data_IF_388216083230
#
_entry.id   IF_388216083230
#
_cell.length_a   1.000
_cell.length_b   1.000
_cell.length_c   1.000
_cell.angle_alpha   90.00
_cell.angle_beta   90.00
_cell.angle_gamma   90.00
#
_symmetry.space_group_name_H-M   'P 1'
#
loop_
_entity.id
_entity.type
_entity.pdbx_description
1 polymer ?
#
# COMPACT_ATOMS: atom_id res chain seq x y z
N UNK A 1 -21.66 -28.84 -21.39
CA UNK A 1 -20.77 -27.47 -20.60
C UNK A 1 -20.00 -26.64 -21.54
N UNK A 2 -20.82 -25.18 -21.44
CA UNK A 2 -20.61 -24.35 -22.58
C UNK A 2 -19.25 -23.91 -23.02
N UNK A 3 -18.09 -24.17 -22.01
CA UNK A 3 -17.09 -23.87 -22.42
C UNK A 3 -16.08 -25.02 -22.04
N UNK A 4 -14.65 -25.01 -23.40
CA UNK A 4 -13.75 -25.55 -23.40
C UNK A 4 -12.88 -25.42 -21.65
N UNK A 5 -12.85 -26.41 -21.06
CA UNK A 5 -12.09 -26.63 -19.74
C UNK A 5 -10.72 -26.91 -20.38
N UNK A 6 -9.99 -25.93 -19.60
CA UNK A 6 -8.47 -25.88 -19.37
C UNK A 6 -7.78 -27.24 -18.83
N UNK A 7 -7.49 -28.06 -20.33
CA UNK A 7 -6.36 -29.37 -20.10
C UNK A 7 -5.34 -29.36 -18.82
N UNK A 8 -5.60 -29.72 -17.37
CA UNK A 8 -4.76 -30.07 -16.80
C UNK A 8 -3.75 -30.62 -17.12
N UNK A 9 -3.17 -31.78 -18.18
CA UNK A 9 -2.60 -32.05 -18.51
C UNK A 9 -1.00 -31.43 -18.88
N UNK A 10 -1.68 -30.28 -19.45
CA UNK A 10 -0.28 -29.07 -19.69
C UNK A 10 -0.01 -28.21 -18.80
N UNK A 11 -0.08 -28.33 -17.54
CA UNK A 11 0.37 -27.81 -16.20
C UNK A 11 1.56 -28.01 -15.70
N UNK A 12 2.27 -27.56 -15.84
CA UNK A 12 4.24 -27.65 -15.11
C UNK A 12 4.15 -27.00 -13.96
N UNK A 13 3.86 -28.53 -13.33
CA UNK A 13 3.71 -28.09 -11.70
C UNK A 13 4.88 -27.82 -10.73
N UNK A 14 5.51 -27.36 -9.90
CA UNK A 14 6.50 -27.26 -9.17
C UNK A 14 6.39 -27.64 -7.97
N UNK A 15 7.09 -27.72 -7.30
CA UNK A 15 7.05 -27.33 -5.44
C UNK A 15 7.02 -26.11 -5.35
N UNK A 16 6.37 -26.09 -4.00
CA UNK A 16 6.17 -24.57 -3.36
C UNK A 16 7.75 -24.00 -2.67
N UNK A 17 8.48 -25.33 -2.62
CA UNK A 17 9.74 -24.79 -2.00
C UNK A 17 10.33 -24.29 -2.80
N UNK A 18 9.84 -24.46 -4.56
CA UNK A 18 11.08 -23.77 -5.85
C UNK A 18 10.66 -22.53 -6.26
N UNK A 19 9.11 -21.82 -5.13
CA UNK A 19 9.19 -20.45 -5.22
C UNK A 19 9.79 -19.61 -5.26
N UNK A 20 10.20 -18.53 -6.29
CA UNK A 20 11.13 -17.40 -5.66
C UNK A 20 10.33 -16.17 -5.63
N UNK A 21 10.23 -15.48 -4.47
CA UNK A 21 9.57 -14.37 -3.61
C UNK A 21 9.83 -13.30 -4.51
N UNK A 22 9.06 -12.09 -5.56
CA UNK A 22 9.51 -10.85 -5.85
C UNK A 22 10.02 -9.89 -4.31
N UNK A 23 8.99 -9.74 -2.94
CA UNK A 23 9.11 -9.33 -2.13
C UNK A 23 9.23 -9.91 -1.17
N UNK A 24 10.48 -9.82 0.17
CA UNK A 24 10.57 -9.81 0.96
C UNK A 24 10.01 -8.97 2.19
N UNK A 25 10.06 -9.20 3.52
CA UNK A 25 9.61 -8.48 4.72
C UNK A 25 10.76 -7.53 4.59
N UNK A 26 12.12 -7.82 4.85
CA UNK A 26 13.07 -7.12 5.25
C UNK A 26 12.98 -5.62 4.14
N UNK A 27 12.29 -5.90 3.02
CA UNK A 27 12.23 -4.59 2.12
C UNK A 27 10.86 -3.83 2.62
N UNK A 28 10.01 -4.05 3.73
CA UNK A 28 8.59 -3.05 3.84
C UNK A 28 9.50 -2.12 4.77
N UNK A 29 9.67 -1.16 4.36
CA UNK A 29 9.73 0.38 5.40
C UNK A 29 9.05 0.13 6.96
N UNK A 30 9.93 0.40 7.89
CA UNK A 30 9.34 0.66 9.30
C UNK A 30 9.21 2.44 9.64
N UNK A 31 8.37 2.65 10.46
CA UNK A 31 8.06 3.68 10.66
C UNK A 31 9.54 4.93 10.93
N UNK A 32 10.31 4.11 12.28
CA UNK A 32 11.31 3.88 12.29
C UNK A 32 12.86 4.07 11.39
N UNK A 33 12.53 3.95 10.34
CA UNK A 33 13.44 3.50 9.23
C UNK A 33 14.14 4.85 8.73
N UNK A 34 15.32 5.72 8.45
CA UNK A 34 15.53 6.29 7.95
C UNK A 34 15.22 6.68 6.55
N UNK A 35 14.66 7.93 6.37
CA UNK A 35 13.88 8.86 5.30
C UNK A 35 15.25 8.45 3.97
N UNK A 36 14.62 8.22 3.01
CA UNK A 36 15.87 8.54 1.85
C UNK A 36 15.65 9.92 1.19
N UNK A 37 16.59 10.50 0.95
CA UNK A 37 16.66 11.99 0.74
C UNK A 37 15.65 11.91 -0.54
N UNK A 38 14.77 13.33 -0.51
CA UNK A 38 13.38 13.61 -1.04
C UNK A 38 13.70 14.76 -1.34
N UNK A 39 14.21 15.44 -2.14
CA UNK A 39 14.16 17.28 -2.42
C UNK A 39 12.95 17.20 -3.40
N UNK A 40 11.80 17.34 -3.48
CA UNK A 40 10.87 17.59 -3.90
C UNK A 40 10.05 18.57 -3.62
N UNK A 41 10.09 19.97 -4.30
CA UNK A 41 9.01 21.23 -3.01
C UNK A 41 7.77 20.92 -3.16
N UNK A 42 7.15 20.10 -4.00
CA UNK A 42 5.80 19.56 -3.89
C UNK A 42 5.80 19.23 -2.97
N UNK A 43 6.75 18.43 -2.40
CA UNK A 43 5.76 17.39 -0.96
C UNK A 43 5.75 18.54 0.47
N UNK A 44 6.47 19.80 0.17
CA UNK A 44 6.87 20.29 1.36
C UNK A 44 5.29 21.23 1.17
N UNK A 45 4.92 21.66 -0.19
CA UNK A 45 3.59 22.41 -0.46
C UNK A 45 2.54 21.52 0.09
N UNK A 46 2.46 20.40 -0.41
CA UNK A 46 1.37 19.27 -0.15
C UNK A 46 1.17 18.98 1.31
N UNK A 47 2.20 18.88 1.62
CA UNK A 47 2.27 19.01 3.60
C UNK A 47 1.48 20.16 4.02
N UNK A 48 2.34 21.41 3.93
CA UNK A 48 1.48 22.53 4.14
C UNK A 48 -0.09 23.01 3.89
N UNK A 49 -0.58 22.33 2.34
CA UNK A 49 -1.69 22.40 2.29
C UNK A 49 -2.92 21.76 2.99
N UNK A 50 -2.34 20.67 3.21
CA UNK A 50 -3.18 19.10 4.60
C UNK A 50 -2.87 19.87 5.85
N UNK A 51 -2.01 20.29 6.07
CA UNK A 51 -2.29 20.63 7.41
C UNK A 51 -3.39 21.89 7.55
N UNK A 52 -3.13 23.25 6.35
CA UNK A 52 -4.13 24.05 6.52
C UNK A 52 -5.33 23.56 6.64
N UNK A 53 -5.65 22.73 5.64
CA UNK A 53 -7.22 22.23 5.87
C UNK A 53 -6.99 21.64 7.33
N UNK A 54 -6.61 21.01 7.52
CA UNK A 54 -6.95 19.96 9.09
C UNK A 54 -7.15 20.80 9.92
N UNK A 55 -6.56 21.89 9.86
CA UNK A 55 -6.58 22.90 10.81
C UNK A 55 -7.93 23.96 10.76
N UNK A 56 -8.23 24.40 9.44
CA UNK A 56 -9.62 24.62 8.92
C UNK A 56 -10.87 23.84 9.31
N UNK A 57 -10.59 22.74 9.88
CA UNK A 57 -11.77 21.59 9.83
C UNK A 57 -11.94 20.83 8.47
N UNK A 58 -11.06 21.16 7.74
CA UNK A 58 -11.84 20.22 6.40
C UNK A 58 -11.01 18.80 6.47
N UNK A 59 -11.60 18.30 5.28
CA UNK A 59 -11.21 16.70 5.46
C UNK A 59 -9.86 16.19 4.79
N UNK A 60 -9.15 16.15 4.97
CA UNK A 60 -7.96 15.25 4.15
C UNK A 60 -8.07 13.77 3.82
N UNK A 61 -8.70 13.38 2.41
CA UNK A 61 -8.94 12.39 1.99
C UNK A 61 -8.13 11.93 0.80
N UNK A 62 -7.05 10.37 1.12
CA UNK A 62 -6.36 10.01 0.68
C UNK A 62 -6.80 9.17 -1.03
N UNK A 63 -6.59 9.45 -1.84
CA UNK A 63 -7.76 8.42 -2.90
C UNK A 63 -5.99 7.50 -3.23
N UNK A 64 -5.61 5.99 -3.20
CA UNK A 64 -4.44 5.42 -3.62
C UNK A 64 -4.87 4.38 -4.23
N UNK A 65 -3.65 3.41 -4.78
CA UNK A 65 -4.19 1.91 -4.99
C UNK A 65 -3.11 1.05 -4.39
N UNK A 66 -2.93 -0.27 -4.97
CA UNK A 66 -2.74 -0.86 -4.46
C UNK A 66 -1.15 -0.99 -3.48
N UNK A 67 -0.28 -0.96 -4.12
CA UNK A 67 0.82 -0.36 -3.90
C UNK A 67 1.94 -0.36 -2.85
N UNK A 68 0.86 1.23 -2.54
CA UNK A 68 1.34 1.47 -1.35
C UNK A 68 1.23 0.83 -0.10
N UNK A 69 0.16 -0.22 -0.08
CA UNK A 69 -0.25 -1.25 1.01
C UNK A 69 1.01 -2.31 0.37
N UNK A 70 0.96 -3.14 -0.86
CA UNK A 70 1.84 -3.70 -0.93
C UNK A 70 3.16 -3.81 -0.57
N UNK A 71 3.42 -2.68 -0.42
CA UNK A 71 5.27 -1.90 -0.54
C UNK A 71 5.57 -1.97 1.55
N UNK A 72 4.61 -2.08 2.22
CA UNK A 72 4.36 -2.28 3.21
C UNK A 72 4.52 -0.80 4.06
N UNK A 73 3.54 -0.13 3.15
CA UNK A 73 3.84 1.22 3.65
C UNK A 73 2.37 1.77 4.39
N UNK A 74 1.42 0.71 4.72
CA UNK A 74 0.46 0.69 5.30
C UNK A 74 0.49 1.40 6.91
N UNK A 75 1.79 1.12 7.27
CA UNK A 75 2.12 1.83 8.51
C UNK A 75 1.90 3.20 8.54
N UNK A 76 2.72 3.47 7.62
CA UNK A 76 2.67 5.18 7.65
C UNK A 76 1.07 5.97 7.35
N UNK A 77 0.31 5.18 6.43
CA UNK A 77 -0.96 5.62 6.43
C UNK A 77 -1.66 5.37 7.52
N UNK A 78 -1.21 4.53 8.14
CA UNK A 78 -2.24 3.95 9.69
C UNK A 78 -1.71 5.26 10.82
N UNK A 79 -0.26 5.37 10.86
CA UNK A 79 0.37 6.52 11.84
C UNK A 79 -0.61 8.23 11.36
N UNK A 80 -0.33 8.02 9.97
CA UNK A 80 -1.01 9.98 9.86
C UNK A 80 -2.70 10.00 9.60
N UNK A 81 -3.18 8.60 9.89
CA UNK A 81 -4.85 8.39 10.35
C UNK A 81 -4.86 8.64 11.88
N UNK A 82 -3.70 8.03 12.22
CA UNK A 82 -3.73 8.28 13.73
C UNK A 82 -3.92 9.47 14.55
N UNK A 83 -2.68 10.46 13.93
CA UNK A 83 -2.29 12.37 13.98
C UNK A 83 -3.02 12.80 13.53
N UNK A 84 -4.44 12.16 12.62
CA UNK A 84 -5.48 13.25 12.23
C UNK A 84 -4.82 14.08 11.35
N UNK A 85 -3.70 13.41 10.58
CA UNK A 85 -3.24 14.57 9.38
C UNK A 85 -4.13 13.89 7.88
N UNK A 86 -4.83 12.81 7.72
CA UNK A 86 -5.38 12.17 6.79
C UNK A 86 -6.66 11.82 7.82
N UNK A 87 -7.64 12.11 7.04
CA UNK A 87 -9.22 11.94 7.45
C UNK A 87 -9.85 10.64 6.84
N UNK A 88 -9.70 10.19 6.09
CA UNK A 88 -10.10 9.24 5.56
C UNK A 88 -9.41 8.58 3.85
N UNK A 89 -9.09 7.16 3.69
CA UNK A 89 -8.49 6.95 2.46
C UNK A 89 -9.97 6.09 1.50
N UNK A 90 -9.84 6.38 0.14
CA UNK A 90 -10.45 5.74 -0.57
C UNK A 90 -9.45 4.87 -1.32
N UNK A 91 -9.77 3.49 -1.86
CA UNK A 91 -8.97 2.53 -2.55
C UNK A 91 -9.64 1.72 -3.34
N UNK A 92 -8.96 1.05 -4.78
CA UNK A 92 -9.42 -0.07 -5.30
C UNK A 92 -9.41 -1.52 -4.69
N UNK A 93 -10.38 -2.45 -4.84
CA UNK A 93 -10.33 -3.75 -3.99
C UNK A 93 -8.90 -4.72 -4.01
N UNK A 94 -7.67 -3.80 -4.28
CA UNK A 94 -6.51 -4.67 -4.20
C UNK A 94 -6.02 -4.18 -3.35
N UNK A 95 -6.49 -3.48 -3.00
CA UNK A 95 -5.66 -2.81 -1.19
C UNK A 95 -6.16 -3.65 -0.54
N UNK A 96 -7.33 -4.01 -0.20
CA UNK A 96 -7.76 -4.69 0.95
C UNK A 96 -7.37 -6.36 0.15
N UNK A 97 -7.18 -6.77 -0.33
CA UNK A 97 -6.26 -8.06 -0.92
C UNK A 97 -5.03 -7.97 -0.49
N UNK A 98 -4.04 -7.13 -0.65
CA UNK A 98 -2.56 -6.95 -0.02
C UNK A 98 -2.65 -6.83 1.54
N UNK A 99 -3.90 -5.59 2.39
CA UNK A 99 -3.88 -5.49 3.38
C UNK A 99 -3.92 -6.62 4.63
N UNK A 100 -5.05 -7.42 3.85
CA UNK A 100 -5.05 -8.87 4.33
C UNK A 100 -4.18 -9.89 4.05
N UNK A 101 -3.15 -9.83 3.13
CA UNK A 101 -2.10 -10.72 3.11
C UNK A 101 -1.16 -10.54 3.74
N UNK A 102 -0.81 -9.03 4.02
CA UNK A 102 0.08 -8.77 5.07
C UNK A 102 0.01 -8.52 6.75
N UNK A 103 -1.03 -8.27 7.01
CA UNK A 103 -2.03 -8.84 8.33
C UNK A 103 -1.80 -9.95 9.15
N UNK A 104 -1.18 -10.95 8.23
CA UNK A 104 -1.05 -12.49 9.03
C UNK A 104 0.42 -12.59 9.51
#
# INVERSE_FOLDING_TARGET
MPYPLFDRSRLRLKPLRERTHDLTLEQFARLDDPLPAYDNPALAEIARRMVSARRAGSAVIWMMGAHVIKNGLSRYVIDLMERGAVSAVAFNGACCIHDFELAA
#
